data_IF_825012905940
#
_entry.id   IF_825012905940
#
_cell.length_a   1.000
_cell.length_b   1.000
_cell.length_c   1.000
_cell.angle_alpha   90.00
_cell.angle_beta   90.00
_cell.angle_gamma   90.00
#
_symmetry.space_group_name_H-M   'P 1'
#
loop_
_entity.id
_entity.type
_entity.pdbx_description
1 polymer ?
#
# COMPACT_ATOMS: atom_id res chain seq x y z
N UNK A 1 28.98 43.55 -9.21
CA UNK A 1 27.98 42.62 -7.52
C UNK A 1 29.35 42.51 -6.22
N UNK A 2 28.82 43.32 -5.39
CA UNK A 2 29.39 42.96 -4.47
C UNK A 2 29.64 41.67 -3.81
N UNK A 3 30.96 41.10 -2.62
CA UNK A 3 30.98 39.87 -2.57
C UNK A 3 30.06 39.34 -1.28
N UNK A 4 29.51 40.69 -0.53
CA UNK A 4 28.68 40.39 0.35
C UNK A 4 27.46 40.09 -0.03
N UNK A 5 27.14 40.53 -1.24
CA UNK A 5 25.12 40.17 -1.89
C UNK A 5 25.69 38.74 -2.55
N UNK A 6 26.97 38.26 -2.61
CA UNK A 6 26.80 36.76 -3.25
C UNK A 6 26.78 35.91 -1.72
N UNK A 7 27.67 36.10 -0.63
CA UNK A 7 27.86 35.53 0.64
C UNK A 7 26.01 35.57 0.99
N UNK A 8 25.36 36.65 0.81
CA UNK A 8 23.70 36.51 1.81
C UNK A 8 22.83 35.46 0.63
N UNK A 9 23.23 35.71 -0.65
CA UNK A 9 22.46 35.14 -1.90
C UNK A 9 22.50 33.05 -1.25
N UNK A 10 24.01 33.14 -0.76
CA UNK A 10 24.56 31.68 -1.16
C UNK A 10 23.38 31.44 0.77
N UNK A 11 23.81 31.93 2.04
CA UNK A 11 23.33 31.75 2.88
C UNK A 11 21.71 31.52 3.04
N UNK A 12 20.78 32.40 2.45
CA UNK A 12 19.96 31.85 2.16
C UNK A 12 18.90 30.85 1.59
N UNK A 13 19.97 30.67 0.46
CA UNK A 13 19.61 29.18 -0.29
C UNK A 13 19.92 28.17 0.49
N UNK A 14 21.13 27.98 1.16
CA UNK A 14 21.41 26.72 2.58
C UNK A 14 20.05 26.65 3.32
N UNK A 15 19.98 28.23 3.95
CA UNK A 15 18.87 27.77 4.61
C UNK A 15 17.48 27.13 4.07
N UNK A 16 17.36 28.06 2.87
CA UNK A 16 15.66 27.56 2.14
C UNK A 16 16.07 25.69 2.15
N UNK A 17 17.04 25.07 1.94
CA UNK A 17 17.59 23.78 1.50
C UNK A 17 17.20 22.85 2.61
N UNK A 18 18.26 23.60 3.83
CA UNK A 18 18.17 22.82 5.22
C UNK A 18 16.10 22.96 5.80
N UNK A 19 15.71 23.51 5.71
CA UNK A 19 14.31 23.84 5.84
C UNK A 19 13.13 22.47 5.16
N UNK A 20 13.24 22.82 3.66
CA UNK A 20 12.98 21.86 2.69
C UNK A 20 13.47 20.66 3.15
N UNK A 21 14.80 19.96 3.60
CA UNK A 21 15.11 19.12 4.04
C UNK A 21 14.82 18.53 5.48
N UNK A 22 14.29 19.42 5.96
CA UNK A 22 13.63 18.89 7.68
C UNK A 22 12.19 18.51 7.51
N UNK A 23 11.35 19.36 6.60
CA UNK A 23 10.06 19.70 6.29
C UNK A 23 9.62 18.03 5.64
N UNK A 24 10.36 17.56 4.63
CA UNK A 24 10.69 16.52 3.88
C UNK A 24 10.51 15.18 4.87
N UNK A 25 12.21 15.31 6.12
CA UNK A 25 12.18 14.14 7.13
C UNK A 25 10.71 14.13 8.21
N UNK A 26 10.19 15.07 8.69
CA UNK A 26 9.22 15.27 9.26
C UNK A 26 7.76 14.54 8.63
N UNK A 27 7.91 14.87 7.22
CA UNK A 27 6.62 14.27 6.78
C UNK A 27 6.89 12.76 6.39
N UNK A 28 8.23 12.08 6.81
CA UNK A 28 8.43 10.53 6.61
C UNK A 28 8.12 9.69 8.08
N UNK A 29 7.94 10.82 9.20
CA UNK A 29 7.82 10.54 10.28
C UNK A 29 6.59 9.83 11.10
N UNK A 30 5.20 10.29 10.61
CA UNK A 30 3.99 10.52 11.36
C UNK A 30 2.95 9.73 11.32
N UNK A 31 3.30 8.24 10.47
CA UNK A 31 2.27 7.56 10.23
C UNK A 31 2.53 6.73 11.85
N UNK A 32 1.67 6.01 12.91
CA UNK A 32 1.64 5.24 13.61
C UNK A 32 1.86 3.70 12.64
N UNK A 33 2.32 2.62 13.26
CA UNK A 33 2.17 1.16 13.12
C UNK A 33 1.34 1.43 12.98
N UNK A 34 0.53 0.43 11.66
CA UNK A 34 -0.69 0.32 11.33
C UNK A 34 -1.37 -0.78 12.87
N UNK A 35 -2.42 -0.70 13.43
CA UNK A 35 -2.82 -2.19 13.68
C UNK A 35 -3.24 -2.98 12.72
N UNK A 36 -3.13 -4.46 12.56
CA UNK A 36 -3.59 -5.15 11.45
C UNK A 36 -5.01 -5.04 10.94
N UNK A 37 -5.79 -4.71 12.02
CA UNK A 37 -7.09 -5.11 11.59
C UNK A 37 -7.48 -3.68 10.90
N UNK A 38 -6.42 -2.23 10.45
CA UNK A 38 -6.61 -0.94 9.79
C UNK A 38 -6.55 -1.35 8.62
N UNK A 39 -5.41 -2.25 7.87
CA UNK A 39 -4.84 -3.41 7.24
C UNK A 39 -5.49 -3.66 6.42
N UNK A 40 -6.35 -5.00 6.91
CA UNK A 40 -8.06 -5.63 7.13
C UNK A 40 -8.55 -5.03 6.67
N UNK A 41 -9.36 -3.61 7.85
CA UNK A 41 -9.94 -2.66 6.76
C UNK A 41 -10.13 -2.03 5.42
N UNK A 42 -8.75 -1.73 5.44
CA UNK A 42 -8.47 -0.76 3.54
C UNK A 42 -8.67 -2.39 2.56
N UNK A 43 -8.28 -3.16 2.71
CA UNK A 43 -8.15 -4.33 2.27
C UNK A 43 -9.70 -4.63 1.54
N UNK A 44 -10.31 -4.82 2.71
CA UNK A 44 -11.68 -5.10 2.36
C UNK A 44 -12.62 -4.23 1.69
N UNK A 45 -12.18 -2.85 2.13
CA UNK A 45 -13.26 -1.72 1.69
C UNK A 45 -12.55 -1.58 -0.18
N UNK A 46 -10.87 -2.24 -0.24
CA UNK A 46 -10.80 -2.31 -1.99
C UNK A 46 -11.71 -3.15 -2.36
N UNK A 47 -11.61 -4.48 -1.82
CA UNK A 47 -12.64 -5.40 -2.73
C UNK A 47 -14.14 -5.13 -2.21
N UNK A 48 -14.24 -4.57 -1.68
CA UNK A 48 -16.32 -4.54 -2.20
C UNK A 48 -16.17 -3.65 -2.73
N UNK A 49 -15.70 -2.29 -3.20
CA UNK A 49 -15.97 -1.62 -4.03
C UNK A 49 -15.46 -1.86 -5.28
N UNK A 50 -14.40 -2.98 -5.20
CA UNK A 50 -14.25 -3.47 -6.58
C UNK A 50 -15.35 -4.31 -7.41
N UNK A 51 -16.06 -4.80 -6.17
CA UNK A 51 -17.11 -5.82 -6.53
C UNK A 51 -18.21 -5.17 -6.77
N UNK A 52 -18.46 -3.68 -6.41
CA UNK A 52 -19.81 -2.80 -6.81
C UNK A 52 -19.06 -2.18 -8.48
N UNK A 53 -18.15 -2.69 -8.99
CA UNK A 53 -17.43 -1.58 -9.83
C UNK A 53 -17.14 0.39 -9.56
N UNK A 54 -16.91 -0.08 -8.47
CA UNK A 54 -16.99 1.23 -7.73
C UNK A 54 -15.41 1.63 -7.92
N UNK A 55 -14.56 1.73 -8.98
CA UNK A 55 -13.49 2.08 -8.94
C UNK A 55 -12.87 3.02 -9.07
N UNK A 56 -13.70 4.03 -8.93
CA UNK A 56 -12.82 5.52 -8.13
C UNK A 56 -13.07 5.29 -6.92
N UNK A 57 -13.77 4.64 -5.68
CA UNK A 57 -13.24 4.27 -4.34
C UNK A 57 -12.28 3.33 -4.43
N UNK A 58 -12.37 2.87 -4.80
CA UNK A 58 -11.36 1.43 -4.75
C UNK A 58 -9.87 2.18 -5.30
N UNK A 59 -9.67 2.96 -6.13
CA UNK A 59 -8.48 3.48 -6.87
C UNK A 59 -8.22 4.76 -5.58
N UNK A 60 -9.25 5.58 -4.55
CA UNK A 60 -8.50 6.54 -3.76
C UNK A 60 -7.94 5.90 -2.91
N UNK A 61 -7.70 4.20 -2.49
CA UNK A 61 -7.21 3.60 -1.65
C UNK A 61 -5.98 3.46 -1.93
N UNK A 62 -5.91 3.51 -3.23
CA UNK A 62 -4.31 3.22 -3.77
C UNK A 62 -3.47 4.71 -3.24
N UNK A 63 -2.35 4.04 -2.76
CA UNK A 63 -1.22 5.14 -2.78
C UNK A 63 -0.74 6.37 -3.93
N UNK A 64 -0.32 7.35 -3.35
CA UNK A 64 -0.17 8.49 -4.27
C UNK A 64 0.74 8.28 -5.17
N UNK A 65 1.80 7.39 -5.14
CA UNK A 65 2.76 6.45 -5.87
C UNK A 65 2.28 5.78 -6.63
N UNK A 66 1.01 5.03 -6.77
CA UNK A 66 0.36 4.16 -7.87
C UNK A 66 -0.34 5.16 -8.67
N UNK A 67 -1.16 6.04 -7.71
CA UNK A 67 -2.18 7.08 -8.79
C UNK A 67 -1.38 8.04 -9.46
N UNK A 68 0.06 7.94 -9.36
CA UNK A 68 1.03 9.03 -9.99
C UNK A 68 1.20 7.72 -11.64
N UNK A 69 1.43 6.72 -11.04
CA UNK A 69 1.65 5.87 -12.66
C UNK A 69 0.81 5.35 -13.45
N UNK A 70 -0.37 5.06 -12.58
CA UNK A 70 -2.03 4.67 -13.59
C UNK A 70 -2.94 6.04 -13.47
N UNK A 71 -3.61 6.38 -14.63
CA UNK A 71 -4.56 6.90 -14.60
C UNK A 71 -5.91 6.06 -13.89
N UNK A 72 -7.43 6.79 -13.30
CA UNK A 72 -8.27 6.04 -12.98
C UNK A 72 -8.60 4.55 -14.12
N UNK A 73 -8.58 5.47 -15.14
CA UNK A 73 -8.93 4.53 -16.40
C UNK A 73 -8.15 2.97 -16.71
N UNK A 74 -6.70 3.68 -16.64
CA UNK A 74 -5.63 2.73 -16.70
C UNK A 74 -5.71 1.83 -15.36
N UNK A 75 -6.09 1.79 -14.45
CA UNK A 75 -6.36 1.20 -13.24
C UNK A 75 -7.83 0.23 -13.12
N UNK A 76 -8.54 0.29 -13.67
CA UNK A 76 -9.72 -0.23 -14.45
C UNK A 76 -9.35 -1.27 -14.83
N UNK A 77 -8.75 -1.14 -16.37
CA UNK A 77 -8.18 -1.96 -17.13
C UNK A 77 -7.53 -2.81 -16.51
N UNK A 78 -6.23 -2.80 -16.16
CA UNK A 78 -5.37 -3.69 -15.29
C UNK A 78 -6.15 -4.74 -14.34
N UNK A 79 -6.95 -4.01 -13.40
CA UNK A 79 -8.01 -4.66 -12.34
C UNK A 79 -8.55 -5.83 -13.35
N UNK A 80 -9.59 -5.38 -13.97
CA UNK A 80 -10.19 -5.89 -15.00
C UNK A 80 -9.83 -7.29 -16.14
N UNK A 81 -8.38 -6.88 -15.93
CA UNK A 81 -7.67 -7.67 -17.28
C UNK A 81 -7.01 -9.11 -15.98
N UNK A 82 -6.14 -8.27 -14.89
CA UNK A 82 -5.69 -9.45 -14.59
C UNK A 82 -5.84 -9.73 -13.03
N UNK A 83 -6.63 -9.31 -11.98
CA UNK A 83 -7.65 -9.43 -11.30
C UNK A 83 -9.20 -9.40 -10.67
N UNK A 84 -9.79 -9.90 -11.95
CA UNK A 84 -11.12 -10.64 -12.13
C UNK A 84 -11.11 -11.34 -11.01
N UNK A 85 -10.34 -12.15 -10.51
CA UNK A 85 -10.22 -13.45 -8.87
C UNK A 85 -10.60 -12.43 -7.72
N UNK A 86 -10.14 -11.57 -8.21
CA UNK A 86 -10.38 -10.47 -6.50
C UNK A 86 -11.86 -10.08 -6.70
N UNK A 87 -12.46 -9.81 -7.71
CA UNK A 87 -13.94 -9.31 -7.80
C UNK A 87 -14.75 -10.38 -7.53
N UNK A 88 -14.42 -11.70 -7.84
CA UNK A 88 -15.08 -12.76 -7.34
C UNK A 88 -15.15 -13.12 -5.82
N UNK A 89 -14.27 -12.86 -5.37
CA UNK A 89 -13.80 -13.91 -4.44
C UNK A 89 -15.19 -13.69 -3.14
N UNK A 90 -15.35 -14.91 -2.40
CA UNK A 90 -16.60 -15.36 -1.51
C UNK A 90 -15.91 -15.22 -0.21
N UNK A 91 -14.49 -15.83 0.35
CA UNK A 91 -14.17 -15.57 1.06
C UNK A 91 -12.94 -14.93 1.50
N UNK A 92 -12.31 -13.67 2.40
CA UNK A 92 -10.80 -13.15 2.40
C UNK A 92 -10.71 -13.67 3.64
N UNK A 93 -9.20 -14.01 3.75
CA UNK A 93 -8.64 -14.06 4.85
C UNK A 93 -7.26 -13.51 5.26
N UNK A 94 -7.04 -12.89 6.29
CA UNK A 94 -5.61 -12.62 6.33
C UNK A 94 -4.56 -13.70 7.35
N UNK A 95 -3.83 -13.80 6.57
CA UNK A 95 -2.23 -13.81 7.14
C UNK A 95 -1.04 -12.83 8.27
N UNK A 96 -0.07 -13.40 8.17
CA UNK A 96 1.34 -12.49 8.98
C UNK A 96 1.04 -11.09 8.02
N UNK A 97 1.00 -10.17 8.65
CA UNK A 97 1.41 -9.06 8.71
C UNK A 97 3.03 -8.18 9.60
N UNK A 98 3.19 -8.06 8.72
CA UNK A 98 4.86 -7.18 8.96
C UNK A 98 4.48 -5.54 8.77
N UNK A 99 5.58 -5.31 9.45
CA UNK A 99 5.71 -3.45 9.57
C UNK A 99 7.06 -2.81 9.70
N UNK A 100 7.64 -2.30 8.85
CA UNK A 100 8.79 -1.95 8.91
C UNK A 100 8.73 -0.28 8.55
N UNK A 101 8.97 0.54 9.34
CA UNK A 101 8.93 1.98 9.28
C UNK A 101 7.66 2.68 8.69
N UNK A 102 7.40 3.22 7.50
CA UNK A 102 6.36 3.99 7.14
C UNK A 102 5.79 2.56 5.89
N UNK A 103 6.48 1.06 5.81
CA UNK A 103 5.92 0.58 4.76
C UNK A 103 5.40 -0.91 5.43
N UNK A 104 4.50 -1.19 5.25
CA UNK A 104 3.54 -2.81 5.87
C UNK A 104 3.20 -3.74 4.94
N UNK A 105 3.33 -4.92 4.88
CA UNK A 105 2.86 -5.97 4.68
C UNK A 105 1.91 -6.98 5.06
N UNK A 106 0.65 -7.17 4.29
CA UNK A 106 -0.19 -8.42 4.67
C UNK A 106 -0.06 -9.18 4.02
N UNK A 107 -0.19 -10.66 4.18
CA UNK A 107 -0.98 -12.01 3.38
C UNK A 107 -2.37 -11.62 3.04
N UNK A 108 -2.97 -12.04 2.38
CA UNK A 108 -4.41 -12.37 1.99
C UNK A 108 -4.65 -13.23 1.08
N UNK A 109 -5.67 -14.14 1.56
CA UNK A 109 -5.98 -15.32 0.57
C UNK A 109 -7.32 -15.32 0.26
N UNK A 110 -7.84 -15.07 -0.50
CA UNK A 110 -8.85 -15.23 -1.52
C UNK A 110 -10.08 -16.91 -1.58
N UNK A 111 -10.53 -16.59 -1.60
CA UNK A 111 -11.99 -18.21 -2.11
C UNK A 111 -12.56 -17.86 -2.88
N UNK A 112 -12.44 -18.52 -4.09
CA UNK A 112 -13.09 -18.31 -5.03
C UNK A 112 -14.64 -18.77 -5.30
N UNK A 113 -15.71 -19.00 -5.79
CA UNK A 113 -16.74 -19.51 -6.01
C UNK A 113 -16.35 -21.08 -6.21
N UNK A 114 -15.44 -21.72 -7.24
CA UNK A 114 -15.15 -22.60 -7.52
C UNK A 114 -14.13 -23.74 -6.30
N UNK A 115 -13.87 -22.71 -5.44
CA UNK A 115 -13.04 -23.34 -4.14
C UNK A 115 -11.54 -23.26 -4.12
N UNK A 116 -10.97 -22.45 -5.13
CA UNK A 116 -9.54 -22.16 -5.30
C UNK A 116 -9.19 -21.21 -4.26
N UNK A 117 -8.71 -21.60 -3.95
CA UNK A 117 -7.67 -20.36 -2.88
C UNK A 117 -6.67 -19.63 -3.50
N UNK A 118 -6.55 -18.20 -3.81
CA UNK A 118 -5.78 -17.45 -4.16
C UNK A 118 -4.91 -16.74 -3.21
N UNK A 119 -3.46 -16.53 -3.29
CA UNK A 119 -3.04 -16.13 -2.36
C UNK A 119 -2.27 -14.52 -2.74
N UNK A 120 -1.81 -13.60 -2.10
CA UNK A 120 -1.45 -12.21 -2.07
C UNK A 120 -0.75 -11.99 -1.31
N UNK A 121 0.29 -10.97 -1.44
CA UNK A 121 0.95 -10.05 -0.73
C UNK A 121 0.62 -8.54 -1.11
N UNK A 122 -0.25 -7.99 -0.22
CA UNK A 122 -0.43 -6.39 0.21
C UNK A 122 0.92 -5.74 0.05
N UNK A 123 1.31 -4.90 -0.39
CA UNK A 123 2.36 -3.85 0.31
C UNK A 123 1.27 -2.50 0.68
N UNK A 124 1.51 -1.92 1.63
CA UNK A 124 1.02 -0.62 2.19
C UNK A 124 2.07 0.48 2.48
N UNK A 125 1.67 1.25 2.14
CA UNK A 125 2.74 2.86 2.21
C UNK A 125 1.81 3.66 3.60
N UNK A 126 2.53 4.26 4.44
CA UNK A 126 2.29 5.64 5.19
C UNK A 126 2.09 6.73 4.37
N UNK A 127 1.02 7.43 4.43
CA UNK A 127 0.77 8.73 4.32
C UNK A 127 0.41 9.53 4.77
N UNK A 128 0.30 11.23 4.50
CA UNK A 128 -0.72 12.23 5.70
C UNK A 128 -1.68 11.94 6.15
N UNK A 129 -2.59 10.86 4.91
CA UNK A 129 -4.06 10.51 5.18
C UNK A 129 -4.12 9.43 5.82
N UNK A 130 -2.86 8.42 6.53
CA UNK A 130 -3.00 7.02 7.00
C UNK A 130 -2.08 5.99 6.13
N UNK A 131 -2.36 4.62 5.77
CA UNK A 131 -2.43 3.61 5.33
C UNK A 131 -3.19 3.43 4.29
N UNK A 132 -2.22 3.32 2.54
CA UNK A 132 -2.66 2.99 1.63
C UNK A 132 -2.21 1.96 0.90
N UNK A 133 -3.05 1.37 0.10
CA UNK A 133 -1.93 0.00 -0.95
C UNK A 133 -1.42 0.38 -2.16
N UNK A 134 -0.14 0.37 -1.99
CA UNK A 134 0.95 0.58 -2.41
C UNK A 134 1.27 -0.76 -3.65
N UNK A 135 0.84 -1.59 -3.59
CA UNK A 135 1.10 -2.90 -4.49
C UNK A 135 0.20 -4.42 -4.03
N UNK A 136 -0.74 -5.40 -5.25
CA UNK A 136 -1.26 -6.52 -4.71
C UNK A 136 0.04 -7.32 -5.34
N UNK A 137 0.50 -8.45 -5.38
CA UNK A 137 1.44 -9.36 -5.84
C UNK A 137 0.57 -11.13 -5.80
N UNK A 138 0.45 -11.50 -6.16
CA UNK A 138 0.21 -13.34 -5.92
C UNK A 138 1.65 -13.94 -5.47
N UNK A 139 1.57 -14.28 -4.54
CA UNK A 139 2.46 -15.40 -3.77
C UNK A 139 1.76 -16.63 -3.77
N UNK A 140 3.04 -17.69 -4.61
CA UNK A 140 2.62 -18.81 -4.61
C UNK A 140 2.29 -19.64 -3.83
N UNK A 141 1.44 -20.81 -3.95
CA UNK A 141 1.18 -22.01 -2.96
C UNK A 141 2.03 -21.62 -2.08
N UNK A 142 2.01 -21.27 -0.48
CA UNK A 142 2.88 -21.63 0.43
C UNK A 142 2.32 -22.49 1.16
N UNK A 143 3.16 -23.74 0.57
CA UNK A 143 3.53 -24.98 0.94
C UNK A 143 3.28 -24.87 2.31
N UNK A 144 2.52 -25.92 3.12
CA UNK A 144 2.02 -25.97 4.62
C UNK A 144 3.12 -26.40 5.33
N UNK A 145 4.50 -25.76 5.55
CA UNK A 145 5.82 -25.82 6.22
C UNK A 145 5.66 -24.65 7.29
N UNK A 146 4.49 -25.26 8.22
CA UNK A 146 4.67 -24.76 9.57
C UNK A 146 3.38 -25.03 10.12
N UNK A 147 3.17 -26.19 10.09
CA UNK A 147 1.92 -26.94 10.79
C UNK A 147 2.66 -28.57 11.29
N UNK A 148 3.77 -28.85 11.05
CA UNK A 148 4.37 -29.80 11.19
C UNK A 148 5.43 -30.07 12.40
N UNK A 149 4.91 -29.68 13.73
CA UNK A 149 6.11 -29.42 14.52
C UNK A 149 5.25 -29.26 16.17
N UNK A 150 4.35 -30.64 16.54
CA UNK A 150 3.75 -30.20 17.90
C UNK A 150 4.53 -32.14 17.90
N UNK A 151 5.36 -32.62 18.85
CA UNK A 151 5.45 -33.88 19.25
C UNK A 151 3.81 -33.92 20.66
N UNK A 152 3.47 -35.03 20.29
CA UNK A 152 2.60 -35.60 21.31
C UNK A 152 3.38 -35.71 22.81
#
# INVERSE_FOLDING_TARGET
MSRWLKISVLLFFFALCGVAMVITHRHRQETPAPAPRELYSIVNRQLSDLRSDDFDSAYRRAASGVQQKFSREQFELMIRRDFSSMTQAQRIEFGTVQVAGGVAYAQVYLTTPDGARRSYLYSFTAEAGGWKIDGVQPIGPQSARRARGLPL
#
